data_IF_687500787843
#
_entry.id   IF_687500787843
#
_cell.length_a   1.000
_cell.length_b   1.000
_cell.length_c   1.000
_cell.angle_alpha   90.00
_cell.angle_beta   90.00
_cell.angle_gamma   90.00
#
_symmetry.space_group_name_H-M   'P 1'
#
loop_
_entity.id
_entity.type
_entity.pdbx_description
1 polymer ?
#
# COMPACT_ATOMS: atom_id res chain seq x y z
N UNK A 1 4.54 -40.51 -3.17
CA UNK A 1 4.71 -40.58 -1.70
C UNK A 1 4.14 -38.99 -1.79
N UNK A 2 4.57 -37.92 -1.51
CA UNK A 2 4.45 -36.25 -1.70
C UNK A 2 3.50 -36.15 -1.73
N UNK A 3 2.96 -35.83 -3.07
CA UNK A 3 2.32 -35.76 -3.90
C UNK A 3 0.95 -35.74 -3.79
N UNK A 4 0.64 -37.54 -3.21
CA UNK A 4 -0.47 -38.20 -2.89
C UNK A 4 -0.99 -37.74 -1.63
N UNK A 5 0.33 -37.19 -0.34
CA UNK A 5 -0.39 -36.81 0.73
C UNK A 5 -0.89 -35.37 0.45
N UNK A 6 -0.20 -34.68 -0.15
CA UNK A 6 -0.74 -33.13 -0.28
C UNK A 6 -1.92 -33.31 -0.68
N UNK A 7 -2.18 -33.81 -2.40
CA UNK A 7 -3.74 -33.87 -2.66
C UNK A 7 -4.82 -34.22 -1.41
N UNK A 8 -4.55 -35.41 -0.89
CA UNK A 8 -5.34 -35.72 0.04
C UNK A 8 -5.19 -34.98 1.79
N UNK A 9 -4.51 -34.03 1.96
CA UNK A 9 -4.62 -33.33 2.98
C UNK A 9 -5.27 -31.50 2.32
N UNK A 10 -5.17 -31.41 0.97
CA UNK A 10 -5.56 -30.09 0.56
C UNK A 10 -7.48 -30.00 1.10
N UNK A 11 -8.04 -31.10 0.47
CA UNK A 11 -9.37 -30.78 0.72
C UNK A 11 -9.70 -30.68 2.11
N UNK A 12 -9.24 -31.08 3.34
CA UNK A 12 -9.89 -30.78 4.57
C UNK A 12 -8.89 -29.60 5.07
N UNK A 13 -8.07 -29.10 4.76
CA UNK A 13 -6.83 -27.89 4.81
C UNK A 13 -7.92 -27.06 4.49
N UNK A 14 -8.53 -26.55 3.04
CA UNK A 14 -9.23 -25.88 2.47
C UNK A 14 -10.57 -25.24 2.83
N UNK A 15 -11.00 -26.77 3.34
CA UNK A 15 -12.39 -27.03 3.97
C UNK A 15 -11.93 -26.20 5.55
N UNK A 16 -11.29 -26.16 6.28
CA UNK A 16 -11.18 -25.57 7.85
C UNK A 16 -10.84 -24.16 7.72
N UNK A 17 -9.84 -23.89 6.64
CA UNK A 17 -9.61 -22.64 6.29
C UNK A 17 -10.96 -21.64 5.74
N UNK A 18 -11.71 -22.31 4.82
CA UNK A 18 -13.41 -21.74 4.59
C UNK A 18 -13.86 -22.10 5.88
N UNK A 19 -14.07 -22.31 7.01
CA UNK A 19 -14.59 -22.69 8.14
C UNK A 19 -14.41 -21.58 9.10
N UNK A 20 -13.14 -21.84 9.51
CA UNK A 20 -12.64 -20.91 10.36
C UNK A 20 -12.08 -19.74 10.19
N UNK A 21 -11.95 -19.10 8.79
CA UNK A 21 -11.17 -17.70 8.27
C UNK A 21 -12.51 -16.41 9.03
N UNK A 22 -11.73 -15.66 8.93
CA UNK A 22 -12.67 -14.25 9.43
C UNK A 22 -13.77 -13.93 7.68
N UNK A 23 -14.77 -13.96 8.25
CA UNK A 23 -15.47 -13.52 7.03
C UNK A 23 -15.32 -11.78 6.92
N UNK A 24 -15.53 -11.32 5.61
CA UNK A 24 -15.65 -9.76 5.40
C UNK A 24 -16.30 -9.17 6.15
N UNK A 25 -16.27 -8.37 7.06
CA UNK A 25 -16.93 -7.76 7.97
C UNK A 25 -17.62 -5.97 7.34
N UNK A 26 -18.13 -6.08 6.17
CA UNK A 26 -18.50 -4.96 5.19
C UNK A 26 -19.07 -3.73 6.36
N UNK A 27 -20.35 -4.11 7.24
CA UNK A 27 -20.51 -2.97 7.66
C UNK A 27 -19.67 -2.43 8.86
N UNK A 28 -18.91 -2.88 9.36
CA UNK A 28 -18.23 -2.40 10.73
C UNK A 28 -17.13 -1.82 9.37
N UNK A 29 -16.42 -2.40 8.78
CA UNK A 29 -15.41 -1.86 7.75
C UNK A 29 -16.31 -0.15 7.01
N UNK A 30 -17.21 -0.22 6.69
CA UNK A 30 -17.87 1.04 6.10
C UNK A 30 -17.93 1.79 7.33
N UNK A 31 -18.63 1.30 8.38
CA UNK A 31 -18.45 2.54 9.52
C UNK A 31 -17.71 3.20 10.67
N UNK A 32 -16.35 2.31 10.48
CA UNK A 32 -15.31 2.57 10.47
C UNK A 32 -15.03 3.92 9.69
N UNK A 33 -14.46 3.35 8.53
CA UNK A 33 -14.45 4.64 7.40
C UNK A 33 -14.86 5.83 7.34
N UNK A 34 -16.18 5.36 7.61
CA UNK A 34 -17.23 6.89 7.66
C UNK A 34 -17.24 7.36 8.94
N UNK A 35 -16.76 6.76 10.25
CA UNK A 35 -16.44 7.51 11.41
C UNK A 35 -14.87 8.25 11.22
N UNK A 36 -13.98 7.48 10.73
CA UNK A 36 -12.41 8.42 10.14
C UNK A 36 -12.96 9.33 9.25
N UNK A 37 -13.28 9.11 8.47
CA UNK A 37 -13.59 10.04 7.48
C UNK A 37 -14.28 11.55 8.11
N UNK A 38 -15.31 11.37 9.21
CA UNK A 38 -15.90 12.49 9.75
C UNK A 38 -14.93 13.07 10.73
N UNK A 39 -14.11 12.35 11.63
CA UNK A 39 -13.35 12.79 12.20
C UNK A 39 -11.89 13.37 11.48
N UNK A 40 -11.79 13.33 10.24
CA UNK A 40 -10.60 13.98 9.61
C UNK A 40 -11.54 15.57 9.28
N UNK A 41 -12.50 15.17 8.67
CA UNK A 41 -13.23 16.36 8.36
C UNK A 41 -13.20 17.77 9.31
N UNK A 42 -13.66 17.10 10.97
CA UNK A 42 -13.56 17.77 11.91
C UNK A 42 -12.09 18.56 12.54
N UNK A 43 -11.20 17.47 12.11
CA UNK A 43 -9.93 17.57 12.58
C UNK A 43 -8.70 17.54 11.71
N UNK A 44 -8.65 18.16 10.39
CA UNK A 44 -7.77 17.80 9.53
C UNK A 44 -6.61 18.30 9.99
N UNK A 45 -5.64 17.16 9.41
CA UNK A 45 -4.27 17.06 9.74
C UNK A 45 -3.65 16.38 10.88
N UNK A 46 -4.85 15.45 11.69
CA UNK A 46 -4.59 14.80 12.94
C UNK A 46 -4.67 13.53 12.84
N UNK A 47 -5.42 13.17 11.65
CA UNK A 47 -5.42 11.53 10.98
C UNK A 47 -5.35 11.25 9.77
N UNK A 48 -5.60 11.88 8.87
CA UNK A 48 -5.40 12.40 7.76
C UNK A 48 -5.98 13.81 7.19
N UNK A 49 -6.00 14.15 5.91
CA UNK A 49 -6.31 15.11 4.98
C UNK A 49 -7.57 15.17 4.58
N UNK A 50 -8.61 15.41 4.15
CA UNK A 50 -9.62 15.62 2.45
C UNK A 50 -9.22 16.72 1.73
N UNK A 51 -8.79 16.01 0.84
CA UNK A 51 -8.50 16.80 -0.43
C UNK A 51 -9.19 17.02 -1.70
N UNK A 52 -10.08 18.09 -1.36
CA UNK A 52 -11.45 18.46 -2.68
C UNK A 52 -10.54 18.03 -4.22
N UNK A 53 -11.15 17.77 -5.13
CA UNK A 53 -10.75 17.58 -6.54
C UNK A 53 -12.40 17.53 -7.19
N UNK A 54 -12.18 18.03 -8.64
CA UNK A 54 -12.91 18.49 -9.10
C UNK A 54 -12.86 16.64 -10.25
N UNK A 55 -14.14 16.04 -10.35
CA UNK A 55 -14.21 14.70 -11.62
C UNK A 55 -13.73 14.77 -12.27
N UNK A 56 -14.20 15.66 -13.34
CA UNK A 56 -13.68 15.81 -14.19
C UNK A 56 -11.97 15.85 -14.92
N UNK A 57 -11.47 16.78 -13.87
CA UNK A 57 -10.24 17.95 -13.82
C UNK A 57 -9.10 17.08 -13.03
N UNK A 58 -9.63 16.32 -12.20
CA UNK A 58 -8.62 15.67 -11.13
C UNK A 58 -7.28 14.95 -11.65
N UNK A 59 -6.51 15.13 -11.13
CA UNK A 59 -5.23 14.58 -11.88
C UNK A 59 -4.48 13.50 -10.61
N UNK A 60 -4.76 12.20 -10.49
CA UNK A 60 -3.83 11.24 -9.47
C UNK A 60 -2.71 10.55 -10.34
N UNK A 61 -1.35 10.44 -9.71
CA UNK A 61 -0.78 9.46 -10.01
C UNK A 61 -0.55 8.60 -8.41
N UNK A 62 -0.64 7.23 -8.49
CA UNK A 62 -0.17 6.30 -7.28
C UNK A 62 0.99 5.71 -7.44
N UNK A 63 1.60 5.23 -6.75
CA UNK A 63 2.53 4.36 -6.40
C UNK A 63 2.61 3.69 -5.75
N UNK A 64 3.19 2.55 -5.33
CA UNK A 64 2.88 1.67 -4.78
C UNK A 64 4.43 0.39 -4.63
N UNK A 65 4.79 -0.52 -3.70
CA UNK A 65 5.40 -1.08 -3.79
C UNK A 65 6.84 -0.88 -3.88
N UNK A 66 7.22 0.59 -3.85
CA UNK A 66 8.79 0.68 -4.48
C UNK A 66 10.00 -0.06 -3.47
N UNK A 67 10.06 0.13 -2.38
CA UNK A 67 10.56 -1.07 -1.16
C UNK A 67 11.89 -0.72 -1.09
N UNK A 68 12.15 0.91 -1.02
CA UNK A 68 13.64 1.67 -1.27
C UNK A 68 14.00 0.91 -0.14
N UNK A 69 15.24 0.82 -0.32
CA UNK A 69 16.33 0.36 0.21
C UNK A 69 17.60 1.62 0.73
N UNK A 70 18.55 1.29 0.98
CA UNK A 70 20.02 2.44 1.55
C UNK A 70 20.75 2.28 -0.06
N UNK A 71 20.39 2.28 -0.85
CA UNK A 71 21.17 1.98 -2.21
C UNK A 71 22.88 0.94 -1.94
N UNK A 72 22.57 -0.01 -1.69
CA UNK A 72 23.03 -0.82 -1.32
C UNK A 72 23.18 -2.38 -2.42
N UNK A 73 23.39 -3.13 -2.72
CA UNK A 73 23.59 -4.33 -3.74
C UNK A 73 22.53 -5.23 -3.42
N UNK A 74 21.58 -5.24 -2.60
CA UNK A 74 20.39 -5.69 -1.78
C UNK A 74 19.22 -4.76 -2.05
N UNK A 75 19.74 -3.71 -2.66
CA UNK A 75 18.72 -2.65 -2.46
C UNK A 75 17.93 -2.90 -4.21
N UNK A 76 17.01 -3.56 -4.53
CA UNK A 76 16.03 -3.51 -5.80
C UNK A 76 15.69 -2.33 -6.57
N UNK A 77 15.68 -1.58 -5.45
CA UNK A 77 14.68 0.22 -6.38
C UNK A 77 15.75 1.10 -6.60
N UNK A 78 17.21 0.58 -6.48
CA UNK A 78 18.07 1.66 -6.46
C UNK A 78 17.93 1.67 -8.21
N UNK A 79 18.05 0.37 -8.84
CA UNK A 79 17.69 0.30 -10.23
C UNK A 79 16.46 1.22 -11.11
N UNK A 80 15.61 1.01 -10.86
CA UNK A 80 14.41 1.85 -10.49
C UNK A 80 14.09 3.12 -10.39
N UNK A 81 15.32 4.06 -9.22
CA UNK A 81 15.43 5.09 -8.93
C UNK A 81 15.30 6.03 -10.39
N UNK A 82 16.28 6.30 -11.26
CA UNK A 82 16.10 7.36 -12.40
C UNK A 82 14.71 7.49 -12.97
N UNK A 83 14.33 6.21 -13.16
CA UNK A 83 13.06 6.41 -13.89
C UNK A 83 11.63 7.11 -12.77
N UNK A 84 11.91 6.14 -11.47
CA UNK A 84 11.00 6.77 -10.46
C UNK A 84 10.73 8.44 -10.28
N UNK A 85 12.08 8.89 -10.41
CA UNK A 85 12.45 10.80 -10.06
C UNK A 85 12.07 11.16 -11.41
N UNK A 86 12.33 10.50 -12.74
CA UNK A 86 11.56 11.65 -13.74
C UNK A 86 10.39 11.33 -13.71
N UNK A 87 9.50 10.38 -13.58
CA UNK A 87 7.92 10.31 -13.64
C UNK A 87 7.44 11.11 -12.26
N UNK A 88 7.97 11.25 -11.73
CA UNK A 88 7.64 12.09 -9.91
C UNK A 88 7.69 13.66 -10.64
N UNK A 89 8.76 13.98 -11.72
CA UNK A 89 9.07 15.25 -11.70
C UNK A 89 8.05 15.53 -13.16
N UNK A 90 7.81 14.64 -13.88
CA UNK A 90 7.08 15.07 -15.22
C UNK A 90 5.69 15.13 -14.40
N UNK A 91 5.02 13.93 -13.67
CA UNK A 91 3.53 14.33 -12.90
C UNK A 91 3.07 15.43 -12.10
N UNK A 92 4.35 15.94 -11.03
CA UNK A 92 4.43 17.43 -10.48
C UNK A 92 4.28 18.43 -11.53
N UNK A 93 4.99 18.47 -12.37
CA UNK A 93 5.12 19.42 -13.33
C UNK A 93 3.59 19.46 -13.98
N UNK A 94 2.79 18.56 -14.44
CA UNK A 94 1.39 18.28 -14.78
C UNK A 94 0.23 18.61 -14.01
N UNK A 95 0.63 18.89 -12.57
CA UNK A 95 -0.85 18.82 -11.44
C UNK A 95 -0.82 18.01 -11.09
N UNK A 96 -0.14 16.81 -11.10
CA UNK A 96 -0.80 15.45 -10.43
C UNK A 96 -0.54 15.63 -8.68
N UNK A 97 -2.04 15.05 -8.52
CA UNK A 97 -1.96 14.56 -6.61
C UNK A 97 -0.88 13.53 -7.07
N UNK A 98 -0.39 13.53 -5.77
CA UNK A 98 0.47 12.05 -4.92
C UNK A 98 0.18 11.36 -4.76
N UNK A 99 -0.14 9.73 -4.88
CA UNK A 99 -0.77 9.18 -3.82
C UNK A 99 0.30 7.74 -3.61
N UNK A 100 1.05 7.55 -2.33
CA UNK A 100 1.71 6.54 -1.94
C UNK A 100 0.66 5.39 -1.12
N UNK A 101 0.68 4.63 -2.03
CA UNK A 101 -0.26 3.23 -0.84
C UNK A 101 1.09 2.34 -0.16
N UNK A 102 1.75 2.62 0.13
CA UNK A 102 2.50 1.91 0.98
C UNK A 102 3.62 1.06 0.69
N UNK A 103 4.13 0.22 0.87
CA UNK A 103 5.23 -0.68 0.99
C UNK A 103 6.57 0.43 0.24
N UNK A 104 6.42 1.82 0.77
CA UNK A 104 8.02 2.73 0.43
C UNK A 104 9.11 2.46 0.28
N UNK A 105 9.39 2.01 1.82
CA UNK A 105 10.67 1.53 2.26
C UNK A 105 10.70 0.31 2.29
N UNK A 106 11.76 -0.28 2.38
CA UNK A 106 11.98 -1.44 2.62
C UNK A 106 13.06 -1.68 4.31
N UNK A 107 11.78 -2.45 5.41
CA UNK A 107 12.11 -1.95 6.46
C UNK A 107 12.55 -3.80 7.08
N UNK A 108 12.45 -4.48 6.15
CA UNK A 108 12.38 -5.96 6.62
C UNK A 108 14.50 -6.13 7.13
N UNK A 109 15.23 -5.81 6.02
CA UNK A 109 16.64 -5.57 6.20
C UNK A 109 17.22 -4.38 6.63
N UNK A 110 16.39 -3.62 6.68
CA UNK A 110 16.89 -1.81 7.16
C UNK A 110 16.59 -1.46 8.71
N UNK A 111 16.59 -0.48 8.88
CA UNK A 111 16.30 0.04 10.00
C UNK A 111 15.88 1.84 9.10
N UNK A 112 14.61 1.82 9.61
CA UNK A 112 13.84 3.36 9.08
C UNK A 112 14.88 4.19 9.09
N UNK A 113 15.76 4.44 10.28
CA UNK A 113 16.88 5.10 10.05
C UNK A 113 18.04 5.06 8.84
N UNK A 114 18.48 3.74 8.49
CA UNK A 114 19.13 3.52 7.55
C UNK A 114 18.48 4.00 6.04
N UNK A 115 17.15 3.72 6.00
CA UNK A 115 16.35 3.99 4.73
C UNK A 115 16.18 5.78 4.32
N UNK A 116 15.90 6.46 5.68
CA UNK A 116 16.35 7.86 5.56
C UNK A 116 17.68 8.57 4.74
N UNK A 117 18.50 8.42 4.45
CA UNK A 117 19.95 8.42 4.05
C UNK A 117 19.62 8.29 2.84
#
# INVERSE_FOLDING_TARGET
MRKTLRILLLRPMLWAAKKFSSKPQQQKIFEALSKLYKEIKEHPGKKGLVIPFEEQTGKFIIFSDQHKGRRNGADDFKQAEPNYITALEYYSKNDFCFINLGDSEELWENTLGKVKD
#
